data_IF_223590749488
#
_entry.id   IF_223590749488
#
_cell.length_a   1.000
_cell.length_b   1.000
_cell.length_c   1.000
_cell.angle_alpha   90.00
_cell.angle_beta   90.00
_cell.angle_gamma   90.00
#
_symmetry.space_group_name_H-M   'P 1'
#
loop_
_entity.id
_entity.type
_entity.pdbx_description
1 polymer ?
#
# COMPACT_ATOMS: atom_id res chain seq x y z
N UNK A 1 -10.94 -1.72 22.27
CA UNK A 1 -11.71 -3.14 21.70
C UNK A 1 -10.51 -4.67 21.95
N UNK A 2 -11.84 -5.58 21.88
CA UNK A 2 -11.06 -6.61 22.56
C UNK A 2 -10.44 -7.24 21.44
N UNK A 3 -9.15 -7.75 21.86
CA UNK A 3 -8.19 -8.07 21.18
C UNK A 3 -8.41 -9.36 20.57
N UNK A 4 -9.50 -10.45 20.56
CA UNK A 4 -9.69 -11.65 20.12
C UNK A 4 -10.43 -11.00 18.30
N UNK A 5 -11.59 -9.78 18.79
CA UNK A 5 -12.30 -9.46 17.69
C UNK A 5 -11.61 -8.48 16.80
N UNK A 6 -10.40 -8.33 16.89
CA UNK A 6 -9.53 -7.21 16.30
C UNK A 6 -8.97 -8.12 15.30
N UNK A 7 -8.37 -9.30 15.94
CA UNK A 7 -7.24 -10.31 15.18
C UNK A 7 -8.20 -11.06 14.14
N UNK A 8 -9.66 -10.98 14.54
CA UNK A 8 -10.69 -12.03 13.49
C UNK A 8 -11.17 -10.93 12.69
N UNK A 9 -10.91 -9.90 12.66
CA UNK A 9 -11.36 -8.67 11.73
C UNK A 9 -10.69 -8.75 10.38
N UNK A 10 -8.58 -8.83 11.32
CA UNK A 10 -7.47 -8.59 10.68
C UNK A 10 -7.12 -9.63 9.58
N UNK A 11 -7.56 -10.98 10.08
CA UNK A 11 -7.41 -12.24 9.06
C UNK A 11 -8.67 -12.39 8.04
N UNK A 12 -9.73 -11.73 8.78
CA UNK A 12 -10.79 -12.07 6.85
C UNK A 12 -10.63 -10.54 6.23
N UNK A 13 -10.44 -9.36 6.99
CA UNK A 13 -9.80 -8.61 5.91
C UNK A 13 -8.39 -8.82 5.27
N UNK A 14 -7.43 -9.42 5.64
CA UNK A 14 -6.34 -9.63 5.26
C UNK A 14 -6.45 -10.88 3.87
N UNK A 15 -7.67 -11.49 4.54
CA UNK A 15 -7.57 -12.73 3.22
C UNK A 15 -8.38 -11.74 1.92
N UNK A 16 -9.32 -11.47 2.19
CA UNK A 16 -10.14 -10.64 1.51
C UNK A 16 -9.68 -9.97 0.45
N UNK A 17 -8.28 -8.51 0.80
CA UNK A 17 -7.23 -7.73 0.29
C UNK A 17 -6.69 -8.78 -0.37
N UNK A 18 -5.97 -9.56 0.00
CA UNK A 18 -5.27 -10.48 -0.37
C UNK A 18 -5.68 -11.16 -1.80
N UNK A 19 -6.94 -11.41 -1.83
CA UNK A 19 -7.62 -11.93 -2.87
C UNK A 19 -7.82 -11.25 -3.93
N UNK A 20 -8.30 -10.12 -3.40
CA UNK A 20 -8.92 -9.27 -4.38
C UNK A 20 -6.97 -8.80 -5.48
N UNK A 21 -6.13 -8.69 -4.71
CA UNK A 21 -4.82 -8.37 -5.01
C UNK A 21 -4.48 -9.46 -6.59
N UNK A 22 -4.60 -10.73 -5.60
CA UNK A 22 -4.27 -11.78 -6.07
C UNK A 22 -4.52 -11.83 -7.81
N UNK A 23 -6.27 -11.97 -7.79
CA UNK A 23 -7.37 -11.74 -8.70
C UNK A 23 -6.82 -10.72 -9.91
N UNK A 24 -6.67 -9.37 -9.76
CA UNK A 24 -5.91 -8.16 -9.93
C UNK A 24 -4.59 -8.62 -10.93
N UNK A 25 -3.57 -9.34 -10.26
CA UNK A 25 -2.09 -9.40 -11.15
C UNK A 25 -2.56 -11.34 -11.42
N UNK A 26 -3.65 -11.68 -11.64
CA UNK A 26 -3.89 -13.09 -12.68
C UNK A 26 -3.56 -12.74 -14.47
N UNK A 27 -3.75 -12.09 -14.71
CA UNK A 27 -3.76 -11.75 -15.93
C UNK A 27 -2.63 -11.58 -16.04
N UNK A 28 -1.45 -10.68 -15.09
CA UNK A 28 -0.62 -9.97 -15.48
C UNK A 28 0.42 -11.50 -15.64
N UNK A 29 0.08 -12.43 -14.74
CA UNK A 29 1.32 -13.78 -14.67
C UNK A 29 0.69 -14.62 -15.49
N UNK A 30 -0.55 -14.62 -16.08
CA UNK A 30 -1.37 -15.28 -16.89
C UNK A 30 -0.28 -14.80 -18.47
N UNK A 31 -0.41 -13.48 -18.60
CA UNK A 31 0.17 -12.82 -20.28
C UNK A 31 1.69 -12.95 -20.00
N UNK A 32 2.43 -13.43 -18.75
CA UNK A 32 3.29 -13.10 -18.55
C UNK A 32 4.01 -14.78 -19.16
N UNK A 33 3.61 -15.57 -18.88
CA UNK A 33 3.41 -17.18 -18.86
C UNK A 33 3.40 -17.48 -20.66
N UNK A 34 2.38 -16.70 -21.20
CA UNK A 34 2.05 -16.99 -22.88
C UNK A 34 2.96 -16.58 -23.07
N UNK A 35 3.73 -15.55 -23.11
CA UNK A 35 4.54 -14.41 -23.95
C UNK A 35 5.78 -15.93 -23.63
N UNK A 36 6.57 -16.22 -22.53
CA UNK A 36 7.45 -17.09 -22.20
C UNK A 36 7.10 -18.38 -23.18
N UNK A 37 5.48 -19.01 -23.11
CA UNK A 37 5.61 -19.89 -24.11
C UNK A 37 5.86 -19.86 -25.73
N UNK A 38 5.25 -18.04 -26.26
CA UNK A 38 5.26 -17.77 -27.43
C UNK A 38 6.72 -17.42 -27.90
N UNK A 39 7.71 -16.88 -26.60
CA UNK A 39 9.42 -16.97 -26.74
C UNK A 39 9.87 -18.27 -27.28
N UNK A 40 9.91 -19.35 -26.64
CA UNK A 40 10.19 -20.99 -26.87
C UNK A 40 9.13 -21.61 -28.11
N UNK A 41 8.41 -21.03 -28.51
CA UNK A 41 8.02 -21.28 -29.86
C UNK A 41 8.27 -20.88 -31.07
N UNK A 42 8.75 -19.37 -30.91
CA UNK A 42 9.50 -19.06 -31.69
C UNK A 42 11.12 -19.60 -31.82
N UNK A 43 11.83 -19.86 -30.54
CA UNK A 43 13.05 -20.37 -31.10
C UNK A 43 13.46 -21.59 -31.46
N UNK A 44 12.07 -22.63 -31.09
CA UNK A 44 11.75 -23.71 -31.96
C UNK A 44 11.90 -23.42 -33.30
N UNK A 45 10.92 -22.57 -33.66
CA UNK A 45 10.91 -22.52 -35.07
C UNK A 45 11.98 -21.80 -35.88
N UNK A 46 13.19 -21.33 -34.85
CA UNK A 46 14.10 -20.68 -35.40
C UNK A 46 14.98 -22.26 -35.69
N UNK A 47 15.10 -22.62 -34.54
CA UNK A 47 15.91 -24.04 -34.75
C UNK A 47 15.56 -25.04 -35.95
N UNK A 48 14.25 -24.95 -36.01
CA UNK A 48 13.77 -26.00 -37.07
C UNK A 48 14.22 -25.43 -38.82
N UNK A 49 14.38 -24.12 -38.69
CA UNK A 49 15.07 -23.43 -39.75
C UNK A 49 16.51 -23.52 -40.45
N UNK A 50 17.53 -23.81 -38.87
CA UNK A 50 18.64 -23.99 -38.67
C UNK A 50 18.84 -25.66 -39.39
N UNK A 51 17.87 -26.79 -38.87
CA UNK A 51 18.00 -27.87 -39.14
C UNK A 51 17.43 -27.79 -40.45
N UNK A 52 17.10 -27.22 -41.73
CA UNK A 52 17.00 -27.29 -42.85
C UNK A 52 15.93 -27.41 -43.57
N UNK A 53 14.64 -26.96 -42.31
CA UNK A 53 13.49 -26.71 -42.89
C UNK A 53 13.25 -25.49 -43.94
N UNK A 54 12.77 -25.38 -44.85
CA UNK A 54 12.50 -24.55 -45.31
C UNK A 54 11.96 -22.83 -45.18
N UNK A 55 12.44 -21.99 -44.51
CA UNK A 55 11.87 -20.74 -43.76
C UNK A 55 10.51 -20.49 -44.63
N UNK A 56 10.47 -20.63 -45.74
CA UNK A 56 9.38 -20.37 -46.69
C UNK A 56 7.73 -20.46 -45.69
N UNK A 57 7.86 -22.01 -45.10
CA UNK A 57 6.64 -22.73 -44.66
C UNK A 57 6.55 -21.97 -43.37
N UNK A 58 7.90 -21.28 -43.05
CA UNK A 58 7.44 -21.03 -41.15
C UNK A 58 7.74 -19.92 -41.02
N UNK A 59 7.61 -18.87 -42.26
CA UNK A 59 7.26 -17.32 -42.11
C UNK A 59 6.30 -16.83 -42.10
N UNK A 60 4.82 -17.12 -42.26
CA UNK A 60 3.69 -16.66 -41.80
C UNK A 60 3.85 -16.81 -39.73
N UNK A 61 4.20 -17.90 -39.48
CA UNK A 61 3.83 -18.65 -38.22
C UNK A 61 4.83 -17.75 -37.07
N UNK A 62 6.35 -17.29 -37.69
CA UNK A 62 7.29 -16.82 -37.37
C UNK A 62 6.54 -15.05 -37.11
N UNK A 63 5.87 -14.75 -38.70
CA UNK A 63 5.92 -13.16 -38.28
C UNK A 63 4.24 -13.20 -37.07
N UNK A 64 3.13 -14.36 -37.09
CA UNK A 64 1.94 -14.44 -35.80
C UNK A 64 2.89 -14.35 -34.83
N UNK A 65 4.16 -15.34 -34.18
CA UNK A 65 4.18 -15.19 -33.06
C UNK A 65 5.16 -14.38 -32.63
N UNK A 66 5.47 -13.61 -33.81
CA UNK A 66 6.20 -12.12 -33.69
C UNK A 66 5.30 -11.22 -33.04
N UNK A 67 4.03 -10.35 -33.84
CA UNK A 67 3.23 -10.07 -33.61
C UNK A 67 3.04 -10.23 -32.05
N UNK A 68 2.33 -11.55 -31.90
CA UNK A 68 1.82 -11.82 -30.36
C UNK A 68 2.60 -11.94 -29.50
N UNK A 69 4.09 -11.73 -29.41
CA UNK A 69 5.48 -11.35 -28.98
C UNK A 69 5.32 -9.90 -28.35
N UNK A 70 5.17 -9.34 -29.20
CA UNK A 70 5.08 -7.49 -29.46
C UNK A 70 4.06 -7.16 -28.63
N UNK A 71 2.55 -7.55 -28.76
CA UNK A 71 1.01 -7.50 -27.86
C UNK A 71 1.52 -7.41 -26.78
N UNK A 72 2.19 -8.97 -26.16
CA UNK A 72 2.24 -9.22 -24.68
C UNK A 72 3.25 -8.35 -23.62
N UNK A 73 4.22 -8.06 -24.90
CA UNK A 73 4.97 -7.13 -23.84
C UNK A 73 4.58 -6.06 -24.07
N UNK A 74 3.88 -5.52 -24.80
CA UNK A 74 3.63 -4.13 -24.50
C UNK A 74 2.20 -4.17 -23.73
N UNK A 75 1.60 -5.28 -23.44
CA UNK A 75 0.52 -5.45 -22.24
C UNK A 75 1.40 -5.73 -21.13
N UNK A 76 2.26 -6.06 -20.50
CA UNK A 76 2.85 -6.77 -19.59
C UNK A 76 3.90 -4.43 -19.58
N UNK A 77 4.04 -4.09 -20.01
CA UNK A 77 5.32 -3.12 -20.29
C UNK A 77 4.02 -1.83 -19.39
N UNK A 78 3.06 -1.90 -19.67
CA UNK A 78 1.80 -1.27 -19.31
C UNK A 78 0.78 -1.42 -18.68
N UNK A 79 0.98 -2.55 -17.84
CA UNK A 79 0.11 -3.29 -16.78
C UNK A 79 0.52 -2.75 -15.54
N UNK A 80 -0.50 -2.18 -15.05
CA UNK A 80 -0.30 -1.39 -13.31
C UNK A 80 0.03 -2.75 -12.15
N UNK A 81 0.94 -3.07 -11.93
CA UNK A 81 1.34 -3.88 -10.75
C UNK A 81 0.51 -4.08 -9.50
N UNK A 82 0.00 -4.88 -9.58
CA UNK A 82 -0.67 -5.26 -8.23
C UNK A 82 -0.16 -4.89 -6.62
N UNK A 83 -0.89 -3.80 -5.89
CA UNK A 83 -0.34 -3.74 -4.71
C UNK A 83 0.50 -5.21 -3.88
N UNK A 84 1.38 -5.22 -3.33
CA UNK A 84 1.92 -6.41 -2.55
C UNK A 84 1.00 -6.82 -1.74
N UNK A 85 0.68 -8.30 -1.41
CA UNK A 85 0.10 -8.65 -0.29
C UNK A 85 -0.04 -8.34 0.99
N UNK A 86 -0.64 -8.11 1.66
CA UNK A 86 -0.77 -7.81 3.10
C UNK A 86 0.14 -9.20 4.20
N UNK A 87 0.76 -8.93 4.99
CA UNK A 87 1.16 -9.97 5.86
C UNK A 87 0.15 -10.62 6.55
N UNK A 88 0.16 -11.38 7.25
CA UNK A 88 -0.86 -12.33 7.87
C UNK A 88 -0.87 -11.99 9.13
N UNK A 89 0.27 -11.65 9.78
CA UNK A 89 0.94 -10.92 11.11
C UNK A 89 0.01 -9.70 11.24
N UNK A 90 -0.52 -8.79 11.03
CA UNK A 90 -0.63 -7.84 10.83
C UNK A 90 -1.66 -7.18 12.70
N UNK A 91 -2.36 -8.09 12.58
CA UNK A 91 -2.82 -8.10 14.00
C UNK A 91 -2.01 -7.86 15.01
N UNK A 92 -1.00 -9.03 15.28
CA UNK A 92 0.06 -9.08 16.31
C UNK A 92 0.95 -8.20 16.31
N UNK A 93 1.18 -7.09 15.22
CA UNK A 93 2.14 -6.28 15.35
C UNK A 93 1.45 -5.01 15.66
N UNK A 94 0.39 -4.56 14.41
CA UNK A 94 -0.81 -3.63 15.53
C UNK A 94 -0.98 -3.97 17.27
N UNK A 95 -1.06 -4.96 17.51
CA UNK A 95 -1.54 -4.95 19.11
C UNK A 95 0.02 -4.71 19.92
N UNK A 96 1.06 -5.28 19.45
CA UNK A 96 2.67 -5.11 19.98
C UNK A 96 3.06 -3.79 20.26
N UNK A 97 2.65 -3.18 18.81
CA UNK A 97 2.80 -1.51 18.46
C UNK A 97 1.76 -0.51 19.34
N UNK A 98 0.58 -0.87 19.60
CA UNK A 98 -0.35 0.31 20.73
C UNK A 98 -0.04 -0.70 21.95
N UNK A 99 0.39 -1.43 21.99
CA UNK A 99 0.72 -1.48 23.81
C UNK A 99 1.90 -0.94 24.04
N UNK A 100 3.56 -1.28 23.16
CA UNK A 100 3.86 -0.15 23.14
C UNK A 100 4.08 1.19 23.64
N UNK A 101 3.39 2.09 22.49
CA UNK A 101 2.84 3.16 22.83
C UNK A 101 2.13 3.49 23.94
N UNK A 102 1.30 2.47 23.88
CA UNK A 102 0.65 3.15 25.78
C UNK A 102 1.71 2.86 26.82
N UNK A 103 2.93 1.77 27.26
CA UNK A 103 3.99 1.52 27.89
C UNK A 103 4.66 3.34 27.99
N UNK A 104 5.20 4.03 26.91
CA UNK A 104 6.03 4.66 26.48
C UNK A 104 5.09 6.22 27.17
N UNK A 105 3.68 6.15 27.12
CA UNK A 105 2.74 7.28 27.38
C UNK A 105 2.67 7.21 28.99
N UNK A 106 2.56 6.20 29.85
CA UNK A 106 2.52 5.91 31.12
C UNK A 106 3.80 6.65 31.52
N UNK A 107 5.02 6.21 31.03
CA UNK A 107 6.38 6.67 31.75
C UNK A 107 6.79 7.79 31.60
N UNK A 108 7.15 8.25 32.73
CA UNK A 108 7.87 9.95 32.81
C UNK A 108 8.58 10.55 32.08
N UNK A 109 9.72 9.12 31.71
CA UNK A 109 10.59 10.11 30.99
C UNK A 109 10.52 9.67 29.53
N UNK A 110 9.60 9.06 29.10
CA UNK A 110 9.21 8.81 27.42
C UNK A 110 7.68 9.67 26.95
N UNK A 111 7.27 9.86 28.41
CA UNK A 111 5.67 10.58 28.06
C UNK A 111 5.46 11.63 27.02
N UNK A 112 6.37 12.73 27.14
CA UNK A 112 6.51 13.84 26.02
C UNK A 112 6.53 13.62 24.84
N UNK A 113 7.60 12.91 24.37
CA UNK A 113 7.75 12.15 22.99
C UNK A 113 7.22 11.24 22.71
N UNK A 114 6.37 10.53 23.73
CA UNK A 114 5.32 9.45 23.14
C UNK A 114 3.72 10.36 22.52
N UNK A 115 3.71 11.28 23.85
CA UNK A 115 2.51 12.39 23.21
C UNK A 115 2.56 13.23 21.98
N UNK A 116 3.90 13.74 21.88
CA UNK A 116 4.17 14.03 20.57
C UNK A 116 4.17 13.32 19.21
N UNK A 117 4.32 12.08 19.22
CA UNK A 117 4.07 11.21 18.10
C UNK A 117 2.71 11.03 18.03
N UNK A 118 1.96 10.90 19.01
CA UNK A 118 0.41 10.47 19.16
C UNK A 118 0.00 11.86 18.59
N UNK A 119 0.13 13.28 18.66
CA UNK A 119 -0.24 14.38 17.69
C UNK A 119 0.22 14.47 16.67
N UNK A 120 1.24 13.85 16.01
CA UNK A 120 1.24 13.41 14.67
C UNK A 120 0.12 12.84 14.42
N UNK A 121 -0.24 11.54 14.74
CA UNK A 121 -1.39 10.93 14.13
C UNK A 121 -2.82 11.17 14.07
N UNK A 122 -3.17 12.22 15.11
CA UNK A 122 -4.39 12.82 15.17
C UNK A 122 -4.65 14.26 14.58
N UNK A 123 -5.50 13.94 13.68
CA UNK A 123 -5.90 15.32 12.55
C UNK A 123 -6.60 16.68 13.37
N UNK A 124 -7.37 16.03 14.21
CA UNK A 124 -8.15 16.59 15.41
C UNK A 124 -8.93 16.41 16.33
N UNK A 125 -8.52 17.24 17.53
CA UNK A 125 -9.90 17.15 18.74
C UNK A 125 -11.02 17.58 18.99
N UNK A 126 -12.00 17.24 18.76
CA UNK A 126 -13.50 17.66 18.66
C UNK A 126 -13.90 17.48 20.65
N UNK A 127 -14.08 18.65 21.00
CA UNK A 127 -14.25 18.59 22.59
C UNK A 127 -15.61 18.88 22.18
N UNK A 128 -16.92 17.87 23.32
CA UNK A 128 -18.54 18.04 22.69
C UNK A 128 -18.04 18.01 24.64
N UNK A 129 -19.05 19.29 25.17
CA UNK A 129 -19.51 19.56 26.60
C UNK A 129 -20.15 18.71 26.75
N UNK A 130 -20.21 18.20 27.63
CA UNK A 130 -21.20 17.44 28.46
C UNK A 130 -22.38 18.55 28.77
N UNK A 131 -23.72 18.56 28.32
CA UNK A 131 -24.81 18.95 28.92
C UNK A 131 -24.98 18.86 30.30
N UNK A 132 -24.55 17.92 31.35
CA UNK A 132 -24.93 17.85 32.53
C UNK A 132 -23.32 18.50 33.14
N UNK A 133 -22.59 18.96 32.87
CA UNK A 133 -21.66 19.45 33.47
C UNK A 133 -21.69 21.26 32.96
N UNK A 134 -22.28 22.10 34.11
CA UNK A 134 -22.21 23.46 34.28
C UNK A 134 -20.92 23.63 33.99
N UNK A 135 -20.28 24.88 33.39
CA UNK A 135 -18.91 25.43 33.18
C UNK A 135 -19.31 26.20 34.32
N UNK A 136 -18.23 25.23 35.18
CA UNK A 136 -17.62 25.89 36.11
C UNK A 136 -17.04 26.83 36.26
N UNK A 137 -17.71 28.57 36.68
CA UNK A 137 -16.94 29.77 36.59
C UNK A 137 -15.72 29.87 37.31
N UNK A 138 -14.78 29.63 36.80
CA UNK A 138 -13.18 29.87 36.84
C UNK A 138 -13.31 31.37 36.79
N UNK A 139 -13.19 31.90 38.04
CA UNK A 139 -13.48 33.63 38.05
C UNK A 139 -12.00 34.13 37.59
N UNK A 140 -11.61 34.14 36.54
CA UNK A 140 -11.16 34.92 35.92
C UNK A 140 -11.20 36.04 35.16
N UNK A 141 -10.94 37.12 35.35
CA UNK A 141 -10.85 37.88 34.34
C UNK A 141 -10.97 38.10 32.65
N UNK A 142 -11.62 37.37 31.75
CA UNK A 142 -11.21 36.70 30.64
C UNK A 142 -11.61 38.65 29.79
N UNK A 143 -10.39 39.00 30.06
CA UNK A 143 -10.38 40.60 28.88
C UNK A 143 -11.04 40.01 27.62
N UNK A 144 -12.41 41.31 27.10
CA UNK A 144 -12.25 40.83 25.90
C UNK A 144 -12.11 41.03 24.75
N UNK A 145 -11.28 40.27 24.08
CA UNK A 145 -10.57 41.47 22.77
C UNK A 145 -11.40 40.82 21.85
N UNK A 146 -11.68 41.98 20.57
CA UNK A 146 -12.89 41.93 19.73
C UNK A 146 -12.37 40.66 18.95
N UNK A 147 -13.70 39.92 18.58
CA UNK A 147 -14.34 38.87 17.80
C UNK A 147 -13.30 39.35 16.27
N UNK A 148 -11.91 38.57 15.81
CA UNK A 148 -10.84 39.23 14.76
C UNK A 148 -11.50 38.03 13.96
N UNK A 149 -12.37 38.20 12.44
CA UNK A 149 -12.82 37.15 11.88
C UNK A 149 -12.19 36.26 11.26
N UNK A 150 -12.51 34.63 11.78
CA UNK A 150 -12.39 33.50 10.66
C UNK A 150 -13.06 33.58 9.56
N UNK A 151 -12.94 34.08 8.70
CA UNK A 151 -13.60 33.27 7.39
C UNK A 151 -13.07 31.81 7.44
N UNK A 152 -13.46 30.67 7.12
CA UNK A 152 -12.72 29.49 6.81
C UNK A 152 -12.75 29.32 5.22
N UNK A 153 -11.29 29.92 4.92
CA UNK A 153 -10.94 29.84 3.52
C UNK A 153 -10.64 28.22 3.25
N UNK A 154 -10.94 27.99 2.51
CA UNK A 154 -11.34 26.42 1.85
C UNK A 154 -10.15 26.77 0.98
N UNK A 155 -8.60 25.94 1.74
CA UNK A 155 -7.75 25.72 1.49
C UNK A 155 -8.20 24.11 0.56
N UNK A 156 -8.56 23.79 -0.55
CA UNK A 156 -8.59 23.08 -2.31
C UNK A 156 -6.89 22.38 -1.66
N UNK A 157 -6.66 21.72 -0.82
CA UNK A 157 -5.19 20.85 -0.84
C UNK A 157 -5.56 19.59 -2.56
N UNK A 158 -4.86 20.55 -3.15
CA UNK A 158 -4.48 20.32 -4.57
C UNK A 158 -3.30 18.88 -4.78
N UNK A 159 -4.28 18.02 -5.07
CA UNK A 159 -3.22 16.72 -5.14
C UNK A 159 -1.93 16.56 -5.43
N UNK A 160 -1.04 15.96 -4.32
CA UNK A 160 0.66 15.50 -4.24
C UNK A 160 0.61 14.31 -4.88
N UNK A 161 0.89 14.22 -6.44
CA UNK A 161 1.21 12.88 -6.53
C UNK A 161 2.80 13.00 -6.35
N UNK A 162 3.63 12.02 -6.56
CA UNK A 162 4.87 12.04 -6.98
C UNK A 162 6.07 12.29 -6.01
N UNK A 163 6.89 11.51 -5.30
CA UNK A 163 8.22 11.06 -5.18
C UNK A 163 8.53 10.52 -4.51
N UNK A 164 8.57 9.41 -4.30
CA UNK A 164 9.10 8.42 -3.67
C UNK A 164 10.18 8.15 -4.59
N UNK A 165 11.35 8.27 -4.36
CA UNK A 165 13.02 8.05 -5.11
C UNK A 165 13.27 6.70 -5.08
N UNK A 166 13.84 6.32 -5.97
CA UNK A 166 14.02 4.64 -6.01
C UNK A 166 15.12 4.71 -5.51
N UNK A 167 15.61 4.32 -4.14
CA UNK A 167 16.54 3.47 -4.02
C UNK A 167 16.93 2.21 -3.69
N UNK A 168 17.18 2.34 -4.51
CA UNK A 168 18.25 0.28 -5.10
C UNK A 168 19.28 0.47 -3.93
N UNK A 169 19.11 -0.61 -3.39
CA UNK A 169 19.85 -1.20 -2.41
C UNK A 169 19.53 -2.32 -1.50
N UNK A 170 19.85 -3.41 -1.99
CA UNK A 170 19.71 -4.50 -1.24
C UNK A 170 20.60 -4.58 -0.17
N UNK A 171 19.81 -4.74 1.06
CA UNK A 171 20.58 -5.14 2.41
C UNK A 171 19.39 -4.83 3.84
N UNK A 172 19.29 -6.09 4.15
CA UNK A 172 19.00 -5.66 5.94
C UNK A 172 17.84 -6.72 5.37
N UNK A 173 17.76 -7.92 5.20
CA UNK A 173 17.00 -8.94 6.00
C UNK A 173 17.53 -9.42 7.21
N UNK A 174 16.87 -9.52 8.05
CA UNK A 174 16.61 -10.53 8.98
C UNK A 174 18.07 -11.19 9.79
N UNK A 175 18.15 -10.90 11.02
CA UNK A 175 18.14 -11.61 12.47
C UNK A 175 18.59 -10.97 13.33
N UNK A 176 17.87 -11.69 14.68
CA UNK A 176 19.04 -12.86 15.38
C UNK A 176 18.41 -13.90 15.38
N UNK A 177 19.24 -14.91 16.23
CA UNK A 177 18.38 -15.56 17.16
C UNK A 177 18.93 -15.46 18.72
#
# INVERSE_FOLDING_TARGET
>A
MEPESFKEFCQEFTREVNRLRIERGADIVAQGRELERTERELDKTIQAILEGVPGTKLKEKIGALGARKAELADLLANAEEPPPLLHPNMAEIYHQRVAALYESLQSEGERAEAAEVCRTLVDRVTLVPDESVQPRRTGGRVSSSPRSQYRPAIISRASRASSIGRCSSAACWWHPG
#
